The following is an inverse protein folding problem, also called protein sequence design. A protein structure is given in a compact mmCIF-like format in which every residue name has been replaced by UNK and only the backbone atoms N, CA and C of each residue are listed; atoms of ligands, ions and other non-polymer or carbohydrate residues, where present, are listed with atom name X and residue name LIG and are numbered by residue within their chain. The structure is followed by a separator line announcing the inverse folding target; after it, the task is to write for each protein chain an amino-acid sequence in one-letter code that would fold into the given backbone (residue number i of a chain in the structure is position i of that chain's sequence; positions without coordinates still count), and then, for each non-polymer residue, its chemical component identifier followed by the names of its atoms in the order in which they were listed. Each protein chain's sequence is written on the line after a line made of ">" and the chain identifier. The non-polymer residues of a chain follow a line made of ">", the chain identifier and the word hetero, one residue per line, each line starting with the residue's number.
data_IF_283488301373
#
_entry.id   IF_283488301373
#
_cell.length_a   1.000
_cell.length_b   1.000
_cell.length_c   1.000
_cell.angle_alpha   90.00
_cell.angle_beta   90.00
_cell.angle_gamma   90.00
#
_symmetry.space_group_name_H-M   'P 1'
#
loop_
_entity.id
_entity.type
_entity.pdbx_description
1 polymer ?
#
# COMPACT_ATOMS: atom_id res chain seq x y z
N UNK A 1 -21.50 -14.37 -37.87
CA UNK A 1 -21.23 -13.46 -36.97
C UNK A 1 -19.91 -14.21 -35.92
N UNK A 2 -18.49 -14.29 -36.35
CA UNK A 2 -17.61 -14.58 -35.23
C UNK A 2 -17.64 -13.57 -34.31
N UNK A 3 -17.61 -14.30 -33.27
CA UNK A 3 -17.26 -13.85 -31.69
C UNK A 3 -16.01 -13.61 -31.72
N UNK A 4 -14.90 -12.63 -31.81
CA UNK A 4 -13.48 -12.34 -31.21
C UNK A 4 -13.37 -12.69 -30.35
N UNK A 5 -12.33 -12.99 -29.64
CA UNK A 5 -12.54 -13.16 -27.39
C UNK A 5 -11.94 -11.90 -27.23
N UNK A 6 -12.74 -10.85 -26.48
CA UNK A 6 -12.23 -9.85 -25.97
C UNK A 6 -10.61 -10.32 -25.34
N UNK A 7 -9.67 -10.21 -25.87
CA UNK A 7 -8.34 -10.37 -25.28
C UNK A 7 -8.35 -9.54 -23.99
N UNK A 8 -8.57 -10.02 -22.90
CA UNK A 8 -8.78 -8.64 -21.52
C UNK A 8 -7.30 -8.16 -21.20
N UNK A 9 -7.20 -7.32 -21.64
CA UNK A 9 -6.03 -5.97 -21.36
C UNK A 9 -5.43 -6.55 -20.06
N UNK A 10 -4.34 -6.49 -19.71
CA UNK A 10 -3.88 -6.91 -18.15
C UNK A 10 -4.07 -5.87 -17.39
N UNK A 11 -5.22 -5.68 -15.99
CA UNK A 11 -5.17 -4.60 -15.53
C UNK A 11 -4.45 -4.30 -14.65
N UNK A 12 -3.27 -4.79 -14.89
CA UNK A 12 -1.82 -4.21 -13.42
C UNK A 12 -2.52 -3.28 -12.74
N UNK A 13 -2.69 -3.65 -11.23
CA UNK A 13 -3.15 -2.21 -10.35
C UNK A 13 -2.52 -1.88 -9.46
N UNK A 14 -2.23 -0.46 -8.95
CA UNK A 14 -1.69 0.06 -8.23
C UNK A 14 -2.52 -0.15 -7.00
N UNK A 15 -1.65 -0.31 -5.32
CA UNK A 15 -2.77 0.17 -4.30
C UNK A 15 -2.59 1.23 -3.96
N UNK A 16 -3.49 1.72 -3.69
CA UNK A 16 -3.01 3.46 -2.74
C UNK A 16 -2.77 2.94 -1.67
N UNK A 17 -1.89 4.40 -1.22
CA UNK A 17 -1.65 4.47 -0.01
C UNK A 17 -2.47 4.44 1.04
N UNK A 18 -2.75 3.67 2.34
CA UNK A 18 -3.37 4.40 3.43
C UNK A 18 -2.81 5.54 4.25
N UNK A 19 -3.55 6.69 4.11
CA UNK A 19 -3.64 7.52 4.77
C UNK A 19 -3.46 7.49 6.23
N UNK A 20 -4.21 6.36 6.54
CA UNK A 20 -3.89 6.07 8.12
C UNK A 20 -3.28 4.69 8.66
N UNK A 21 -2.25 4.70 7.82
CA UNK A 21 -0.57 3.95 8.58
C UNK A 21 0.40 5.00 8.76
N UNK A 22 0.04 6.37 7.49
CA UNK A 22 0.97 6.93 7.89
C UNK A 22 0.88 8.05 9.04
N UNK A 23 -0.47 8.14 9.73
CA UNK A 23 -0.06 9.19 10.57
C UNK A 23 0.32 8.29 11.71
N UNK A 24 1.57 8.86 12.20
CA UNK A 24 2.10 8.52 13.24
C UNK A 24 1.30 8.32 14.81
N UNK A 25 1.65 7.66 15.46
CA UNK A 25 0.47 7.63 16.23
C UNK A 25 0.79 8.46 17.75
N UNK A 26 0.40 10.18 17.28
CA UNK A 26 0.81 10.69 17.92
C UNK A 26 -1.01 11.06 19.04
N UNK A 27 -1.70 10.48 18.56
CA UNK A 27 -2.88 10.52 19.26
C UNK A 27 -3.17 9.43 19.90
N UNK A 28 -2.74 9.07 21.90
CA UNK A 28 -3.15 7.66 22.00
C UNK A 28 -4.44 7.66 21.93
N UNK A 29 -4.78 6.17 21.75
CA UNK A 29 -5.82 5.76 21.74
C UNK A 29 -6.61 6.19 22.69
N UNK A 30 -8.03 6.46 23.34
CA UNK A 30 -8.53 6.21 24.50
C UNK A 30 -8.47 5.66 25.04
N UNK A 31 -8.07 5.80 26.08
CA UNK A 31 -8.02 4.64 27.18
C UNK A 31 -9.16 4.92 28.19
N UNK A 32 -9.77 3.25 27.82
CA UNK A 32 -11.16 3.03 28.44
C UNK A 32 -10.67 2.99 29.84
N UNK A 33 -9.81 1.53 30.18
CA UNK A 33 -9.91 0.87 30.97
C UNK A 33 -7.95 0.47 31.61
N UNK A 34 -7.66 0.87 32.73
CA UNK A 34 -5.98 0.18 33.11
C UNK A 34 -5.90 0.22 34.27
N UNK A 35 -5.71 -0.91 34.77
CA UNK A 35 -5.65 -1.20 36.12
C UNK A 35 -3.94 -1.54 36.20
N UNK A 36 -2.15 -1.79 35.53
CA UNK A 36 -1.43 -2.02 35.90
C UNK A 36 -1.30 -3.24 35.24
N UNK A 37 -2.42 -4.42 35.04
CA UNK A 37 -1.83 -5.32 34.19
C UNK A 37 -2.76 -5.22 32.57
N UNK A 38 -3.95 -4.29 32.77
CA UNK A 38 -4.92 -4.89 31.88
C UNK A 38 -4.95 -3.36 31.42
N UNK A 39 -5.14 -3.31 30.12
CA UNK A 39 -5.16 -1.93 29.27
C UNK A 39 -6.81 -2.15 27.77
N UNK A 40 -7.38 -1.31 27.84
CA UNK A 40 -8.43 -1.27 27.00
C UNK A 40 -8.33 -0.46 26.83
N UNK A 41 -8.38 0.07 25.22
CA UNK A 41 -8.49 0.90 24.38
C UNK A 41 -9.19 0.98 23.25
N UNK A 42 -10.26 2.23 23.05
CA UNK A 42 -10.83 2.48 22.58
C UNK A 42 -10.07 3.21 21.00
N UNK A 43 -10.10 2.41 19.93
CA UNK A 43 -9.91 3.01 18.56
C UNK A 43 -10.69 4.06 17.91
N UNK A 44 -10.34 4.74 17.53
CA UNK A 44 -11.11 6.17 16.29
C UNK A 44 -10.20 6.23 15.90
N UNK A 45 -10.37 6.31 14.29
CA UNK A 45 -9.67 6.90 13.10
C UNK A 45 -10.74 7.27 12.14
N UNK A 46 -10.36 8.09 11.84
CA UNK A 46 -10.98 8.51 10.26
C UNK A 46 -10.53 9.60 9.00
N UNK A 47 -10.88 9.30 8.24
CA UNK A 47 -10.14 10.16 7.07
C UNK A 47 -11.38 10.64 6.16
N UNK A 48 -11.52 11.51 5.93
CA UNK A 48 -12.04 11.91 4.47
C UNK A 48 -11.26 12.90 3.37
N UNK A 49 -11.75 12.45 2.46
CA UNK A 49 -10.92 13.19 0.95
C UNK A 49 -11.56 13.90 -0.12
N UNK A 50 -11.37 15.12 -1.01
CA UNK A 50 -12.10 15.56 -1.45
C UNK A 50 -10.75 15.36 -3.00
N UNK A 51 -11.36 14.99 -3.95
CA UNK A 51 -10.30 14.58 -5.08
C UNK A 51 -11.00 14.99 -6.68
N UNK A 52 -9.79 15.62 -7.02
CA UNK A 52 -10.31 16.24 -8.96
C UNK A 52 -9.44 15.98 -9.93
N UNK A 53 -9.78 14.72 -10.99
CA UNK A 53 -8.84 14.61 -11.99
C UNK A 53 -9.18 15.31 -13.29
N UNK A 54 -8.68 16.14 -13.71
CA UNK A 54 -9.55 17.09 -15.30
C UNK A 54 -9.32 15.71 -16.36
N UNK A 55 -8.54 14.90 -16.34
CA UNK A 55 -8.71 13.48 -17.63
C UNK A 55 -9.24 12.42 -16.52
N UNK A 56 -10.25 11.45 -17.15
CA UNK A 56 -10.41 10.25 -17.38
C UNK A 56 -9.08 9.20 -18.04
N UNK A 57 -9.67 7.89 -17.82
CA UNK A 57 -8.74 6.90 -18.20
C UNK A 57 -9.44 5.70 -18.60
N UNK A 58 -8.66 4.95 -19.48
CA UNK A 58 -9.60 4.13 -20.30
C UNK A 58 -9.38 2.93 -19.26
N UNK A 59 -9.29 2.53 -18.05
CA UNK A 59 -8.60 1.18 -17.15
C UNK A 59 -9.87 0.53 -17.05
N UNK A 60 -11.13 0.26 -16.44
CA UNK A 60 -12.44 0.10 -16.50
C UNK A 60 -13.23 0.20 -18.07
N UNK A 61 -12.96 0.81 -18.60
CA UNK A 61 -13.84 1.11 -20.23
C UNK A 61 -15.45 1.51 -19.60
N UNK A 62 -15.38 2.24 -18.48
CA UNK A 62 -16.59 2.64 -17.88
C UNK A 62 -16.67 4.34 -18.41
N UNK A 63 -15.44 5.06 -18.38
CA UNK A 63 -15.63 6.06 -17.99
C UNK A 63 -15.28 6.57 -19.60
N UNK A 64 -15.91 7.71 -19.62
CA UNK A 64 -15.82 8.88 -21.24
C UNK A 64 -14.58 10.22 -20.92
N UNK A 65 -14.20 10.31 -22.05
CA UNK A 65 -13.16 11.53 -22.12
C UNK A 65 -13.95 12.36 -20.93
N UNK A 66 -13.14 13.23 -20.23
CA UNK A 66 -13.55 14.16 -19.51
C UNK A 66 -13.22 14.60 -17.99
N UNK A 67 -13.70 15.37 -17.23
CA UNK A 67 -13.26 14.84 -15.88
C UNK A 67 -13.72 14.30 -14.55
N UNK A 68 -13.53 13.47 -13.40
CA UNK A 68 -13.93 13.30 -12.20
C UNK A 68 -13.58 14.04 -11.41
N UNK A 69 -15.25 14.25 -10.62
CA UNK A 69 -14.88 14.74 -9.28
C UNK A 69 -15.67 13.97 -8.18
N UNK A 70 -14.56 13.71 -6.91
CA UNK A 70 -15.20 11.92 -5.80
C UNK A 70 -14.68 12.96 -4.53
N UNK A 71 -15.41 12.20 -3.89
CA UNK A 71 -14.99 12.01 -2.42
C UNK A 71 -15.27 10.98 -1.87
N UNK A 72 -14.08 10.67 -1.10
CA UNK A 72 -13.87 9.50 -0.63
C UNK A 72 -14.35 9.47 1.58
N UNK A 73 -14.61 8.86 2.12
CA UNK A 73 -14.07 8.36 3.58
C UNK A 73 -14.16 7.58 4.13
N UNK A 74 -13.42 7.41 4.91
CA UNK A 74 -13.52 6.41 6.04
C UNK A 74 -13.56 6.19 7.68
N UNK A 75 -14.22 5.59 8.26
CA UNK A 75 -13.90 5.48 9.61
C UNK A 75 -13.84 4.33 10.37
N UNK A 76 -12.78 4.19 11.06
CA UNK A 76 -12.55 2.90 11.66
C UNK A 76 -12.64 3.07 13.20
N UNK A 77 -13.14 2.19 14.00
CA UNK A 77 -13.44 2.22 14.88
C UNK A 77 -13.84 0.74 16.13
N UNK A 78 -13.26 0.59 17.02
CA UNK A 78 -13.81 -0.64 17.83
C UNK A 78 -12.73 -0.51 19.48
N UNK A 79 -11.98 -1.65 19.60
CA UNK A 79 -11.43 -1.70 21.19
C UNK A 79 -9.80 -2.58 20.49
N UNK A 80 -8.87 -2.28 21.55
CA UNK A 80 -7.61 -3.05 21.66
C UNK A 80 -7.81 -3.09 22.67
N UNK A 81 -7.14 -4.44 23.42
CA UNK A 81 -7.22 -4.96 24.39
C UNK A 81 -5.72 -5.25 24.59
N UNK A 82 -4.85 -4.87 26.31
CA UNK A 82 -3.38 -6.35 26.34
C UNK A 82 -3.94 -6.10 27.51
N UNK A 83 -3.00 -7.33 28.11
CA UNK A 83 -2.72 -8.02 29.09
C UNK A 83 -1.71 -8.22 29.53
N UNK A 84 -0.49 -7.95 30.89
CA UNK A 84 0.44 -8.13 30.58
C UNK A 84 0.93 -8.89 32.23
N UNK A 85 1.48 -10.32 31.96
CA UNK A 85 1.48 -11.38 32.90
C UNK A 85 3.26 -11.41 33.37
N UNK A 86 3.77 -11.51 34.32
CA UNK A 86 4.99 -11.55 34.82
C UNK A 86 5.08 -13.40 34.25
N UNK A 87 4.29 -14.09 34.73
CA UNK A 87 4.42 -15.74 34.51
C UNK A 87 3.80 -16.20 33.16
N UNK A 88 2.95 -15.36 32.63
CA UNK A 88 2.31 -16.13 31.53
C UNK A 88 2.93 -15.10 29.80
N UNK A 89 3.27 -14.09 29.87
CA UNK A 89 3.40 -12.98 29.38
C UNK A 89 2.61 -12.50 28.82
N UNK A 90 2.65 -11.95 27.50
CA UNK A 90 1.67 -10.47 27.47
C UNK A 90 0.28 -10.91 25.99
N UNK A 91 -1.36 -11.25 26.95
CA UNK A 91 -1.49 -11.60 25.86
C UNK A 91 -2.26 -9.99 24.89
N UNK A 92 -2.81 -9.89 23.35
CA UNK A 92 -3.05 -8.85 23.08
C UNK A 92 -4.50 -9.24 22.34
N UNK A 93 -5.49 -8.44 22.43
CA UNK A 93 -6.30 -8.69 20.97
C UNK A 93 -6.99 -7.38 20.61
N UNK A 94 -7.67 -7.47 19.28
CA UNK A 94 -8.17 -6.29 18.93
C UNK A 94 -9.42 -6.97 17.78
N UNK A 95 -10.56 -6.27 17.89
CA UNK A 95 -11.79 -5.87 17.51
C UNK A 95 -12.78 -4.86 16.82
N UNK A 96 -12.37 -4.12 15.51
CA UNK A 96 -12.24 -3.29 15.28
C UNK A 96 -13.15 -3.39 13.56
N UNK A 97 -14.03 -2.28 13.49
CA UNK A 97 -14.89 -1.98 12.19
C UNK A 97 -14.26 -1.03 11.64
N UNK A 98 -14.58 -1.29 10.05
CA UNK A 98 -14.28 -0.07 9.48
C UNK A 98 -15.84 0.07 8.44
N UNK A 99 -15.77 1.30 8.22
CA UNK A 99 -17.27 1.91 7.44
C UNK A 99 -16.37 2.96 6.24
N UNK A 100 -16.33 2.69 5.19
CA UNK A 100 -16.15 3.50 3.97
C UNK A 100 -17.31 3.96 2.88
N UNK A 101 -17.08 5.03 2.20
CA UNK A 101 -17.60 5.21 1.02
C UNK A 101 -17.18 6.48 0.62
N UNK A 102 -17.52 6.08 -0.94
CA UNK A 102 -17.23 7.15 -2.06
C UNK A 102 -18.43 7.85 -2.20
N UNK A 103 -18.23 8.90 -3.14
CA UNK A 103 -19.49 10.17 -3.28
C UNK A 103 -18.68 10.89 -4.96
N UNK A 104 -20.00 11.24 -5.47
CA UNK A 104 -19.43 11.87 -6.61
C UNK A 104 -19.41 11.14 -8.06
N UNK A 105 -18.72 11.36 -8.47
CA UNK A 105 -18.73 10.67 -10.15
C UNK A 105 -17.88 9.23 -9.67
N UNK A 106 -17.14 9.38 -8.70
CA UNK A 106 -16.08 8.20 -8.73
C UNK A 106 -14.54 8.36 -9.18
N UNK A 107 -14.06 7.45 -9.45
CA UNK A 107 -12.55 8.18 -9.76
C UNK A 107 -12.19 8.05 -10.82
N UNK A 108 -11.34 8.54 -11.78
CA UNK A 108 -10.74 8.79 -12.86
C UNK A 108 -10.85 7.56 -13.67
N UNK A 109 -10.22 6.34 -12.70
CA UNK A 109 -9.92 5.25 -13.67
C UNK A 109 -11.28 3.88 -13.69
N UNK A 110 -12.51 4.70 -12.98
CA UNK A 110 -13.29 3.72 -12.95
C UNK A 110 -13.09 2.48 -12.08
N UNK A 111 -12.36 2.95 -11.58
CA UNK A 111 -12.62 1.78 -9.97
C UNK A 111 -13.68 1.76 -9.30
N UNK A 112 -13.82 2.89 -8.95
CA UNK A 112 -15.65 3.09 -7.84
C UNK A 112 -16.49 4.72 -8.55
N UNK A 113 -17.41 4.32 -8.76
CA UNK A 113 -18.77 4.90 -9.70
C UNK A 113 -19.37 6.24 -8.51
N UNK A 114 -18.95 6.35 -7.47
CA UNK A 114 -19.30 7.17 -6.23
C UNK A 114 -20.64 6.50 -5.69
N UNK A 115 -21.03 5.71 -5.62
CA UNK A 115 -22.24 4.50 -4.97
C UNK A 115 -21.79 3.77 -3.88
N UNK A 116 -20.27 3.39 -4.15
CA UNK A 116 -20.17 2.51 -2.98
C UNK A 116 -20.22 3.20 -1.39
N UNK A 117 -20.34 1.81 -0.59
CA UNK A 117 -20.56 1.87 0.97
C UNK A 117 -20.88 0.46 1.45
N UNK A 118 -19.54 0.90 2.30
CA UNK A 118 -19.61 -0.58 2.87
C UNK A 118 -18.93 -0.71 4.59
N UNK A 119 -19.57 -1.56 5.54
CA UNK A 119 -19.34 -1.23 7.32
C UNK A 119 -18.94 -3.05 7.27
N UNK A 120 -17.73 -3.29 7.48
CA UNK A 120 -16.97 -4.62 7.51
C UNK A 120 -16.06 -4.61 8.90
N UNK A 121 -15.85 -5.60 9.19
CA UNK A 121 -14.80 -6.15 10.36
C UNK A 121 -13.43 -6.00 10.04
N UNK A 122 -12.40 -4.88 10.41
CA UNK A 122 -11.42 -4.87 9.50
C UNK A 122 -10.35 -5.99 10.42
N UNK A 123 -10.15 -5.53 11.38
CA UNK A 123 -9.63 -6.80 13.03
C UNK A 123 -10.19 -7.37 13.72
N UNK A 124 -9.93 -8.52 13.79
CA UNK A 124 -10.58 -9.47 14.52
C UNK A 124 -9.74 -10.85 15.32
N UNK A 125 -8.62 -10.11 16.12
CA UNK A 125 -7.61 -11.44 16.17
C UNK A 125 -7.24 -11.12 17.89
N UNK A 126 -6.44 -12.48 17.88
CA UNK A 126 -6.14 -12.43 19.48
C UNK A 126 -4.61 -13.08 19.43
N UNK A 127 -3.19 -12.01 20.07
CA UNK A 127 -2.40 -12.99 20.13
C UNK A 127 -1.83 -12.97 21.48
N UNK A 128 -0.60 -13.31 21.37
CA UNK A 128 0.67 -13.55 22.75
C UNK A 128 1.82 -13.42 22.13
N UNK A 129 2.26 -12.92 23.70
CA UNK A 129 4.16 -12.26 23.01
C UNK A 129 4.62 -12.75 24.38
N UNK A 130 5.80 -13.37 24.64
CA UNK A 130 6.89 -14.09 25.62
C UNK A 130 6.88 -13.43 26.46
N UNK A 131 6.98 -12.04 26.21
CA UNK A 131 7.83 -10.82 27.75
C UNK A 131 9.21 -11.45 27.24
N UNK A 132 9.82 -11.85 28.80
CA UNK A 132 10.49 -11.82 28.94
C UNK A 132 11.07 -13.24 29.51
N UNK A 133 9.92 -14.15 29.05
CA UNK A 133 10.08 -15.52 29.45
C UNK A 133 11.08 -16.41 28.71
N UNK A 134 11.27 -15.94 27.59
CA UNK A 134 12.72 -16.66 26.43
C UNK A 134 13.67 -15.50 26.46
N UNK A 135 14.37 -15.49 27.54
CA UNK A 135 16.08 -14.16 27.67
C UNK A 135 16.68 -14.26 26.60
N UNK A 136 17.05 -15.30 26.16
CA UNK A 136 18.17 -16.85 25.21
C UNK A 136 17.12 -15.59 23.86
N UNK A 137 16.04 -15.83 23.47
CA UNK A 137 15.36 -15.06 22.15
C UNK A 137 14.94 -13.30 22.19
N UNK A 138 15.54 -12.72 23.38
CA UNK A 138 15.36 -11.44 23.77
C UNK A 138 13.91 -11.19 24.15
N UNK A 139 13.81 -9.86 24.25
CA UNK A 139 12.11 -9.43 24.83
C UNK A 139 10.91 -9.83 23.47
N UNK A 140 10.11 -10.43 24.32
CA UNK A 140 8.81 -10.74 23.03
C UNK A 140 9.72 -11.80 22.15
N UNK A 141 10.42 -13.03 22.28
CA UNK A 141 11.26 -13.05 21.29
C UNK A 141 10.19 -14.14 20.27
N UNK A 142 9.50 -14.05 21.36
CA UNK A 142 7.98 -15.43 20.69
C UNK A 142 6.65 -14.90 20.67
N UNK A 143 6.11 -14.40 19.52
CA UNK A 143 5.01 -13.54 19.02
C UNK A 143 3.92 -14.18 18.23
N UNK A 144 2.99 -14.95 18.71
CA UNK A 144 2.01 -15.63 17.71
C UNK A 144 0.82 -14.85 18.65
N UNK A 145 -0.05 -14.71 16.89
CA UNK A 145 -1.15 -14.28 16.52
C UNK A 145 -1.92 -15.21 15.64
N UNK A 146 -3.18 -14.91 15.67
CA UNK A 146 -4.24 -15.60 14.82
C UNK A 146 -5.72 -14.88 14.57
N UNK A 147 -6.16 -14.77 13.66
CA UNK A 147 -7.50 -14.21 13.20
C UNK A 147 -6.87 -13.52 12.10
N UNK A 148 -8.14 -12.55 12.32
CA UNK A 148 -8.34 -11.03 11.08
C UNK A 148 -7.54 -10.11 11.18
N UNK A 149 -6.37 -9.55 10.65
CA UNK A 149 -5.31 -8.68 10.64
C UNK A 149 -4.46 -7.77 9.66
N UNK A 150 -3.97 -7.09 9.52
CA UNK A 150 -2.81 -5.92 8.66
C UNK A 150 -1.71 -6.87 8.86
N UNK A 151 -1.11 -7.32 8.07
CA UNK A 151 0.18 -8.06 7.56
C UNK A 151 1.21 -6.92 6.21
N UNK A 152 2.14 -6.62 6.72
CA UNK A 152 3.47 -5.73 6.34
C UNK A 152 4.53 -6.11 6.32
N UNK A 153 4.91 -6.37 5.51
CA UNK A 153 6.86 -7.20 5.41
C UNK A 153 7.65 -6.03 4.66
N UNK A 154 8.78 -6.02 5.84
CA UNK A 154 9.66 -5.02 5.50
C UNK A 154 8.88 -3.20 5.21
N UNK A 155 8.49 -2.28 4.23
CA UNK A 155 8.48 -1.26 3.68
C UNK A 155 7.24 -1.33 2.73
N UNK A 156 6.85 -3.02 2.68
CA UNK A 156 5.80 -3.19 1.55
C UNK A 156 5.89 -3.67 0.21
N UNK A 157 7.07 -3.74 -0.52
CA UNK A 157 7.05 -4.31 -1.42
C UNK A 157 6.79 -5.48 -1.96
N UNK A 158 6.34 -6.36 -1.32
CA UNK A 158 5.86 -7.67 -1.32
C UNK A 158 4.28 -7.60 -0.59
N UNK A 159 4.18 -7.45 0.42
CA UNK A 159 3.06 -7.60 1.15
C UNK A 159 2.76 -6.36 1.89
N UNK A 160 1.83 -5.54 1.77
CA UNK A 160 1.64 -3.92 2.60
C UNK A 160 -0.15 -4.15 2.74
N UNK A 161 -0.34 -5.42 3.26
CA UNK A 161 -2.05 -6.10 3.65
C UNK A 161 -2.46 -6.18 2.57
N UNK A 162 -3.98 -6.41 2.79
CA UNK A 162 -4.86 -6.74 1.37
C UNK A 162 -6.07 -5.65 1.22
N UNK A 163 -4.85 -4.77 0.53
CA UNK A 163 -5.50 -2.97 0.24
C UNK A 163 -6.10 -2.52 -1.35
N UNK A 164 -6.53 -3.58 -1.75
CA UNK A 164 -6.78 -3.10 -3.30
C UNK A 164 -8.43 -3.55 -3.07
N UNK A 165 -8.88 -2.08 -2.36
CA UNK A 165 -10.27 -1.28 -2.21
C UNK A 165 -11.30 -1.19 -3.53
N UNK A 166 -11.09 -2.04 -4.63
CA UNK A 166 -12.38 -1.70 -6.01
C UNK A 166 -13.35 -1.80 -5.28
N UNK A 167 -14.13 -0.72 -6.50
CA UNK A 167 -15.60 -0.62 -6.74
C UNK A 167 -16.54 -0.93 -7.50
N UNK A 168 -17.62 -0.51 -7.74
CA UNK A 168 -19.09 -1.30 -8.43
C UNK A 168 -19.17 -1.56 -9.95
N UNK A 169 -17.64 -0.01 -10.39
CA UNK A 169 -17.41 -0.41 -12.12
C UNK A 169 -16.77 -1.86 -12.80
N UNK A 170 -15.97 -2.30 -12.06
CA UNK A 170 -14.79 -2.95 -12.50
C UNK A 170 -15.67 -4.24 -12.46
N UNK A 171 -15.72 -5.05 -13.92
CA UNK A 171 -16.14 -6.52 -13.62
C UNK A 171 -17.22 -6.59 -13.56
N UNK A 172 -18.23 -5.98 -13.86
CA UNK A 172 -20.19 -5.24 -13.59
C UNK A 172 -20.14 -5.88 -11.75
N UNK A 173 -19.08 -5.55 -11.07
CA UNK A 173 -18.62 -5.15 -9.80
C UNK A 173 -18.72 -6.63 -9.28
N UNK A 174 -17.94 -7.57 -9.53
CA UNK A 174 -17.84 -9.20 -9.50
C UNK A 174 -15.95 -8.68 -8.12
N UNK A 175 -15.49 -7.85 -8.37
CA UNK A 175 -14.77 -7.51 -8.06
C UNK A 175 -14.63 -6.07 -6.84
N UNK A 176 -15.95 -5.33 -6.54
CA UNK A 176 -16.57 -5.03 -5.47
C UNK A 176 -15.97 -5.42 -4.04
N UNK A 177 -14.94 -4.32 -3.07
CA UNK A 177 -14.78 -4.16 -1.76
C UNK A 177 -15.10 -3.24 -0.92
N UNK A 178 -16.16 -2.30 -1.73
CA UNK A 178 -17.10 -1.56 -1.04
C UNK A 178 -16.24 0.51 -1.37
N UNK A 179 -15.28 0.22 -2.72
CA UNK A 179 -14.87 1.82 -2.96
C UNK A 179 -13.94 2.24 -1.77
N UNK A 180 -14.28 3.48 -1.37
CA UNK A 180 -12.80 4.28 -1.08
C UNK A 180 -11.82 3.50 -1.35
N UNK A 181 -11.29 3.78 -2.57
CA UNK A 181 -10.32 3.25 -3.45
C UNK A 181 -8.80 3.92 -2.71
N UNK A 182 -9.10 5.17 -2.73
CA UNK A 182 -7.70 6.31 -2.63
C UNK A 182 -7.19 6.01 -0.92
N UNK A 183 -8.13 6.10 -0.34
CA UNK A 183 -8.17 6.12 1.07
C UNK A 183 -7.27 4.54 1.66
N UNK A 184 -8.25 3.36 0.67
CA UNK A 184 -7.80 2.31 1.38
C UNK A 184 -7.67 1.46 2.76
N UNK A 185 -8.82 1.34 2.84
CA UNK A 185 -9.11 1.64 4.80
C UNK A 185 -9.26 0.03 5.10
N UNK A 186 -9.72 -0.41 4.16
CA UNK A 186 -9.82 -2.56 4.41
C UNK A 186 -8.45 -2.66 4.03
N UNK A 187 -7.21 -3.24 4.66
CA UNK A 187 -6.14 -3.84 4.38
C UNK A 187 -6.18 -5.11 5.14
N UNK A 188 -7.02 -5.46 5.97
CA UNK A 188 -6.62 -6.78 6.91
C UNK A 188 -6.79 -8.36 6.23
N UNK A 189 -6.01 -8.80 6.03
CA UNK A 189 -6.31 -10.41 5.94
C UNK A 189 -7.65 -11.13 6.33
N UNK A 190 -8.17 -11.61 5.92
CA UNK A 190 -9.26 -12.13 6.27
C UNK A 190 -9.42 -13.53 7.24
N UNK A 191 -7.64 -14.39 6.83
CA UNK A 191 -7.60 -15.12 8.10
C UNK A 191 -6.21 -14.87 8.11
N UNK A 192 -5.42 -15.02 9.10
CA UNK A 192 -4.05 -15.14 8.97
C UNK A 192 -3.89 -15.97 10.80
N UNK A 193 -3.01 -17.12 10.24
CA UNK A 193 -1.58 -17.41 11.82
C UNK A 193 -0.19 -16.88 11.33
N UNK A 194 -0.05 -16.25 12.15
CA UNK A 194 1.76 -15.58 12.81
C UNK A 194 2.04 -16.29 13.50
N UNK A 195 3.60 -16.46 13.47
CA UNK A 195 4.69 -16.43 14.26
C UNK A 195 5.63 -16.40 13.91
N UNK A 196 6.46 -15.35 14.96
CA UNK A 196 7.50 -14.33 14.92
C UNK A 196 8.24 -14.85 16.04
N UNK A 197 9.90 -14.97 15.78
CA UNK A 197 10.64 -15.34 16.35
C UNK A 197 11.48 -14.69 16.26
N UNK A 198 12.27 -13.89 17.65
CA UNK A 198 13.13 -13.38 17.75
C UNK A 198 13.23 -11.53 18.08
N UNK A 199 14.06 -11.26 19.15
CA UNK A 199 13.37 -9.88 19.38
C UNK A 199 13.44 -8.92 18.28
N UNK A 200 13.47 -7.57 19.07
CA UNK A 200 13.82 -6.18 18.48
C UNK A 200 15.09 -6.16 17.47
N UNK A 201 16.11 -6.32 17.80
CA UNK A 201 17.79 -6.79 17.66
C UNK A 201 18.35 -8.19 16.86
N UNK A 202 19.21 -8.35 16.28
CA UNK A 202 19.81 -9.67 16.44
C UNK A 202 18.54 -10.20 15.17
N UNK A 203 18.68 -11.57 15.07
CA UNK A 203 18.35 -12.77 13.86
C UNK A 203 16.48 -12.54 14.17
N UNK A 204 15.67 -12.72 13.76
CA UNK A 204 14.44 -13.13 13.76
C UNK A 204 13.80 -13.55 12.09
N UNK A 205 12.68 -14.09 12.48
CA UNK A 205 12.35 -14.73 11.78
C UNK A 205 10.30 -14.75 11.70
N UNK A 206 9.84 -14.80 10.55
CA UNK A 206 8.42 -14.79 10.57
C UNK A 206 7.95 -16.35 9.84
N UNK A 207 7.06 -16.54 10.23
CA UNK A 207 6.17 -17.98 9.55
C UNK A 207 4.92 -17.42 9.58
N UNK A 208 3.79 -17.28 8.49
CA UNK A 208 2.91 -16.87 8.18
C UNK A 208 2.03 -18.04 7.79
N UNK A 209 0.78 -18.11 7.68
CA UNK A 209 -0.33 -18.51 6.56
C UNK A 209 -1.28 -16.99 6.69
N UNK A 210 -2.12 -16.24 5.42
CA UNK A 210 -2.41 -15.38 5.16
C UNK A 210 -3.60 -15.93 4.03
N UNK A 211 -5.18 -15.80 4.62
CA UNK A 211 -6.11 -15.80 3.29
C UNK A 211 -6.43 -14.51 3.40
N UNK A 212 -6.62 -14.55 1.86
CA UNK A 212 -7.72 -13.12 1.34
C UNK A 212 -9.22 -13.13 1.11
N UNK A 213 -9.84 -12.31 1.90
CA UNK A 213 -11.80 -12.07 1.23
C UNK A 213 -11.41 -11.47 -0.26
N UNK A 214 -9.90 -10.49 -0.25
CA UNK A 214 -10.71 -9.66 -1.29
C UNK A 214 -11.15 -9.82 -2.93
N UNK A 215 -11.99 -9.64 -3.99
CA UNK A 215 -12.17 -10.20 -4.79
C UNK A 215 -11.34 -9.40 -5.95
N UNK A 216 -10.88 -8.02 -6.09
CA UNK A 216 -9.70 -7.63 -6.74
C UNK A 216 -8.50 -8.26 -6.63
N UNK A 217 -8.16 -9.08 -5.61
CA UNK A 217 -6.90 -9.55 -5.53
C UNK A 217 -7.13 -11.43 -5.76
N UNK A 218 -8.31 -11.45 -6.61
CA UNK A 218 -8.53 -13.32 -6.54
C UNK A 218 -8.78 -14.14 -5.54
N UNK A 219 -8.69 -13.36 -4.22
CA UNK A 219 -9.08 -14.23 -2.93
C UNK A 219 -7.73 -15.01 -2.86
N UNK A 220 -6.28 -14.71 -2.77
CA UNK A 220 -5.41 -15.94 -2.61
C UNK A 220 -5.11 -16.16 -1.61
N UNK A 221 -4.97 -17.38 -1.17
CA UNK A 221 -4.02 -17.92 0.29
C UNK A 221 -2.47 -18.17 -0.07
N UNK A 222 -1.86 -17.87 0.71
CA UNK A 222 -0.70 -17.58 0.87
C UNK A 222 0.48 -18.63 1.82
N UNK A 223 1.65 -18.96 2.21
CA UNK A 223 2.65 -19.33 3.11
C UNK A 223 3.74 -18.05 2.85
N UNK A 224 3.77 -17.61 4.04
CA UNK A 224 5.68 -16.87 3.62
C UNK A 224 6.38 -17.31 5.00
N UNK A 225 7.49 -17.04 5.03
CA UNK A 225 8.58 -17.38 5.75
C UNK A 225 9.39 -16.03 5.09
N UNK A 226 9.59 -15.26 6.61
CA UNK A 226 11.22 -14.39 6.60
C UNK A 226 12.25 -14.83 7.49
N UNK A 227 13.46 -14.43 6.90
CA UNK A 227 14.50 -14.49 7.60
C UNK A 227 15.32 -13.06 7.32
N UNK A 228 15.43 -12.54 9.06
CA UNK A 228 15.91 -11.07 9.01
C UNK A 228 17.11 -11.02 9.82
N UNK A 229 18.20 -10.29 9.66
CA UNK A 229 19.35 -9.61 10.74
C UNK A 229 18.79 -7.82 10.24
N UNK A 230 18.62 -7.83 12.19
CA UNK A 230 18.81 -6.22 12.41
C UNK A 230 19.59 -5.80 13.42
N UNK A 231 20.08 -4.05 13.03
CA UNK A 231 20.92 -4.07 13.60
C UNK A 231 20.74 -2.31 13.65
N UNK A 232 21.96 -1.44 14.19
CA UNK A 232 21.65 0.03 14.36
C UNK A 232 22.06 0.68 13.12
N UNK A 233 22.54 -0.02 12.42
CA UNK A 233 22.71 0.56 10.76
C UNK A 233 21.80 -0.25 9.87
N UNK A 234 20.86 -0.72 9.81
CA UNK A 234 19.91 -1.26 9.13
C UNK A 234 19.62 -2.78 9.46
N UNK A 235 18.48 -2.94 8.65
CA UNK A 235 18.11 -4.45 8.44
C UNK A 235 18.66 -5.25 6.91
N UNK A 236 18.78 -6.77 6.92
CA UNK A 236 18.91 -7.01 5.85
C UNK A 236 17.95 -8.23 6.16
N UNK A 237 16.90 -8.43 5.01
CA UNK A 237 16.08 -9.84 5.17
C UNK A 237 16.00 -10.47 3.81
N UNK A 238 15.36 -11.68 3.78
CA UNK A 238 14.87 -12.80 2.72
C UNK A 238 13.76 -12.85 3.40
N UNK A 239 12.86 -12.92 2.24
CA UNK A 239 11.48 -13.45 1.85
C UNK A 239 11.23 -14.53 0.99
N UNK A 240 10.68 -15.63 1.71
CA UNK A 240 10.14 -16.25 0.45
C UNK A 240 8.38 -16.47 0.60
N UNK A 241 7.49 -16.48 -0.11
CA UNK A 241 6.06 -16.68 -0.42
C UNK A 241 6.03 -17.24 -1.45
N UNK A 242 4.63 -18.24 -0.89
CA UNK A 242 4.01 -19.12 -2.14
C UNK A 242 2.51 -19.14 -1.98
N UNK A 243 1.93 -18.95 -3.18
CA UNK A 243 0.16 -18.68 -3.59
C UNK A 243 -0.33 -19.88 -3.32
N UNK A 244 -0.89 -20.73 -2.26
CA UNK A 244 -1.00 -22.31 -1.94
C UNK A 244 -2.36 -22.06 -2.83
N UNK A 245 -3.26 -21.54 -3.53
CA UNK A 245 -4.63 -21.27 -3.68
C UNK A 245 -5.25 -19.94 -3.71
N UNK A 246 -6.09 -19.55 -4.87
CA UNK A 246 -7.11 -18.43 -5.55
C UNK A 246 -8.18 -18.97 -5.92
N UNK A 247 -9.23 -17.89 -5.65
CA UNK A 247 -10.55 -17.90 -5.99
C UNK A 247 -10.33 -18.65 -7.88
N UNK A 248 -10.55 -19.31 -8.84
CA UNK A 248 -10.64 -19.86 -10.06
C UNK A 248 -11.11 -18.56 -11.32
N UNK A 249 -12.54 -18.18 -10.67
CA UNK A 249 -12.89 -18.03 -11.54
C UNK A 249 -12.84 -16.00 -11.60
N UNK A 250 -12.14 -15.50 -10.46
CA UNK A 250 -11.76 -14.18 -10.04
C UNK A 250 -10.27 -14.40 -10.65
N UNK A 251 -9.56 -15.14 -10.43
CA UNK A 251 -7.96 -15.36 -11.18
C UNK A 251 -8.15 -15.44 -12.27
N UNK A 252 -8.91 -16.22 -13.46
CA UNK A 252 -8.95 -16.22 -14.67
C UNK A 252 -9.62 -14.65 -15.36
N UNK A 253 -9.70 -13.86 -14.76
CA UNK A 253 -10.00 -12.86 -15.21
C UNK A 253 -9.08 -11.33 -15.21
N UNK A 254 -7.72 -11.62 -14.12
CA UNK A 254 -6.78 -10.77 -14.38
C UNK A 254 -5.19 -11.41 -13.68
N UNK A 255 -5.50 -12.73 -13.13
CA UNK A 255 -4.04 -13.24 -12.50
C UNK A 255 -4.28 -14.78 -12.63
N UNK A 256 -4.36 -15.32 -14.05
CA UNK A 256 -4.42 -16.85 -14.38
C UNK A 256 -3.53 -17.73 -13.91
N UNK A 257 -1.99 -17.45 -13.33
CA UNK A 257 -0.97 -17.48 -12.96
C UNK A 257 -0.92 -17.51 -11.77
N UNK A 258 -1.20 -16.74 -10.32
CA UNK A 258 -1.12 -16.71 -9.51
C UNK A 258 -1.02 -17.95 -8.50
N UNK A 259 -1.93 -19.03 -8.54
CA UNK A 259 -2.09 -20.11 -8.47
C UNK A 259 -1.04 -20.64 -8.15
N UNK A 260 0.09 -21.08 -7.32
CA UNK A 260 1.34 -22.01 -7.51
C UNK A 260 2.75 -21.36 -7.39
N UNK A 261 2.18 -19.72 -7.76
CA UNK A 261 3.42 -18.71 -8.35
C UNK A 261 3.91 -18.84 -6.66
N UNK A 262 5.36 -18.58 -6.66
CA UNK A 262 6.48 -18.59 -5.54
C UNK A 262 7.26 -17.10 -5.97
N UNK A 263 7.40 -16.72 -4.99
CA UNK A 263 8.37 -15.18 -5.05
C UNK A 263 9.34 -15.40 -3.80
N UNK A 264 10.63 -14.81 -4.04
CA UNK A 264 11.81 -14.93 -3.12
C UNK A 264 12.08 -13.30 -3.62
N UNK A 265 12.27 -12.75 -2.03
CA UNK A 265 13.08 -11.50 -1.95
C UNK A 265 14.77 -11.84 -1.24
N UNK A 266 15.71 -10.33 -1.52
CA UNK A 266 16.08 -10.22 -0.38
C UNK A 266 16.53 -8.46 -0.89
N UNK A 267 16.00 -8.25 0.81
CA UNK A 267 16.22 -6.35 1.37
C UNK A 267 16.86 -6.25 1.82
N UNK A 268 17.47 -4.98 2.10
CA UNK A 268 18.06 -4.37 2.80
C UNK A 268 17.39 -2.69 2.66
N UNK A 269 17.23 -2.33 4.11
CA UNK A 269 17.23 -0.80 4.76
C UNK A 269 18.06 -0.50 5.80
N UNK A 270 18.35 0.96 5.77
CA UNK A 270 19.12 1.56 7.11
C UNK A 270 19.98 3.06 6.48
N UNK A 271 20.78 3.25 7.29
CA UNK A 271 21.91 4.14 6.83
C UNK A 271 23.11 3.95 6.72
N UNK A 272 23.70 2.64 7.02
CA UNK A 272 24.70 1.88 6.72
C UNK A 272 25.66 2.24 7.83
N UNK A 273 25.54 2.84 8.70
CA UNK A 273 26.46 3.48 9.85
C UNK A 273 26.37 5.27 9.76
N UNK A 274 26.51 5.61 8.61
CA UNK A 274 26.15 7.31 8.21
C UNK A 274 25.37 8.25 8.44
N UNK A 275 25.57 8.67 9.63
CA UNK A 275 24.26 10.05 10.02
C UNK A 275 23.48 10.48 8.45
N UNK A 276 22.77 10.80 8.70
CA UNK A 276 21.98 11.40 7.26
C UNK A 276 21.59 10.91 6.24
N UNK A 277 22.30 9.46 6.14
CA UNK A 277 22.39 8.60 5.01
C UNK A 277 21.11 7.66 5.52
N UNK A 278 20.21 7.68 4.11
CA UNK A 278 18.57 6.46 4.13
C UNK A 278 19.30 5.38 2.68
N UNK A 279 19.51 4.28 2.70
CA UNK A 279 19.48 2.81 1.47
C UNK A 279 18.57 2.33 1.79
N UNK A 280 17.55 2.09 0.64
CA UNK A 280 16.66 0.69 1.12
C UNK A 280 17.12 0.03 -0.78
N UNK A 281 16.84 -0.89 -0.76
CA UNK A 281 16.57 -1.76 -1.79
C UNK A 281 15.84 -3.44 -1.39
N UNK A 282 15.29 -3.69 -2.89
CA UNK A 282 14.79 -4.89 -2.60
C UNK A 282 14.75 -5.57 -4.00
N UNK A 283 14.84 -7.30 -4.25
CA UNK A 283 15.41 -7.67 -5.23
C UNK A 283 13.67 -8.94 -5.32
N UNK A 284 13.14 -9.65 -5.87
CA UNK A 284 12.44 -9.77 -5.92
C UNK A 284 12.14 -10.91 -7.31
N UNK A 285 12.20 -11.98 -7.24
CA UNK A 285 12.05 -13.35 -8.25
C UNK A 285 10.80 -13.85 -8.03
N UNK A 286 10.06 -13.80 -9.30
CA UNK A 286 8.70 -14.95 -9.28
C UNK A 286 9.14 -16.05 -10.47
N UNK A 287 8.54 -17.56 -9.59
CA UNK A 287 8.20 -18.69 -10.62
C UNK A 287 6.82 -18.41 -10.62
N UNK A 288 6.50 -18.92 -11.67
CA UNK A 288 5.02 -18.87 -12.75
C UNK A 288 5.10 -20.16 -13.54
N UNK A 289 3.68 -20.29 -13.74
CA UNK A 289 3.89 -21.31 -15.41
C UNK A 289 4.54 -21.24 -16.27
N UNK A 290 4.11 -19.76 -16.67
CA UNK A 290 4.68 -19.01 -18.00
C UNK A 290 6.18 -18.98 -17.95
N UNK A 291 6.75 -18.47 -16.81
CA UNK A 291 8.55 -18.62 -16.77
C UNK A 291 8.30 -17.73 -15.23
N UNK A 292 9.59 -16.91 -15.59
CA UNK A 292 9.98 -16.07 -14.38
C UNK A 292 9.85 -15.07 -14.71
N UNK A 293 9.60 -14.34 -13.62
CA UNK A 293 9.33 -12.32 -13.45
C UNK A 293 10.40 -12.04 -12.31
N UNK A 294 10.29 -10.86 -12.49
CA UNK A 294 11.17 -9.98 -11.74
C UNK A 294 11.33 -8.45 -11.29
N UNK A 295 11.12 -7.84 -10.24
CA UNK A 295 10.98 -6.56 -9.79
C UNK A 295 11.87 -6.32 -9.02
N UNK A 296 12.40 -5.01 -8.79
CA UNK A 296 13.56 -4.48 -7.98
C UNK A 296 13.61 -3.08 -7.80
N UNK A 297 13.68 -2.35 -6.48
CA UNK A 297 14.20 -0.75 -6.70
C UNK A 297 15.46 -1.07 -5.93
N UNK A 298 16.03 0.36 -5.80
CA UNK A 298 17.36 1.04 -5.10
C UNK A 298 16.87 2.28 -4.85
N UNK A 299 16.95 2.70 -3.46
CA UNK A 299 16.81 4.26 -3.30
C UNK A 299 17.93 4.56 -2.31
N UNK A 300 18.48 5.76 -2.72
CA UNK A 300 19.45 6.51 -2.00
C UNK A 300 18.65 8.20 -1.15
N UNK A 301 18.45 8.36 0.27
CA UNK A 301 18.28 9.48 0.80
C UNK A 301 19.13 10.43 1.34
N UNK A 302 19.52 11.72 1.78
CA UNK A 302 20.10 12.40 2.34
C UNK A 302 19.51 13.41 2.93
N UNK A 303 19.37 13.69 4.29
CA UNK A 303 19.08 14.83 5.35
C UNK A 303 19.80 15.87 5.19
N UNK A 304 19.60 16.87 5.06
CA UNK A 304 20.63 18.04 5.25
C UNK A 304 20.42 18.95 6.64
N UNK A 305 20.47 18.41 7.38
CA UNK A 305 20.63 18.53 8.99
C UNK A 305 20.91 20.01 9.38
N UNK A 306 21.72 20.56 8.73
CA UNK A 306 22.71 21.63 8.83
C UNK A 306 22.13 22.82 8.00
N UNK A 307 21.63 22.48 7.43
CA UNK A 307 20.44 23.47 6.08
C UNK A 307 19.51 23.88 7.13
N UNK A 308 19.13 25.33 6.86
CA UNK A 308 17.63 25.97 7.23
C UNK A 308 16.76 24.57 6.38
N UNK A 309 15.29 24.61 7.32
CA UNK A 309 14.22 24.07 7.08
C UNK A 309 14.85 22.19 6.91
N UNK A 310 15.70 22.12 7.03
CA UNK A 310 16.57 20.51 7.29
C UNK A 310 15.69 19.64 5.58
N UNK A 311 16.41 20.18 4.66
CA UNK A 311 16.30 19.52 3.41
C UNK A 311 16.28 17.88 3.32
N UNK A 312 15.35 16.72 3.13
CA UNK A 312 15.37 15.66 2.87
C UNK A 312 15.36 15.54 1.04
N UNK A 313 16.49 14.74 0.68
CA UNK A 313 16.51 14.76 -0.58
C UNK A 313 16.53 12.98 -1.22
N UNK A 314 15.98 12.45 -1.66
CA UNK A 314 16.16 10.76 -2.13
C UNK A 314 15.77 10.69 -3.87
N UNK A 315 16.64 10.18 -4.30
CA UNK A 315 16.51 9.79 -5.46
C UNK A 315 16.05 8.11 -5.32
N UNK A 316 14.76 7.08 -6.35
CA UNK A 316 14.66 5.76 -6.36
C UNK A 316 14.73 5.31 -7.79
N UNK A 317 15.39 4.41 -8.46
CA UNK A 317 14.81 3.68 -9.89
C UNK A 317 14.27 2.21 -9.33
N UNK A 318 13.70 2.17 -9.74
CA UNK A 318 13.01 0.75 -9.42
C UNK A 318 12.28 0.45 -10.77
N UNK A 319 12.13 -1.05 -11.00
CA UNK A 319 12.17 -1.68 -12.52
C UNK A 319 11.29 -3.20 -12.25
N UNK A 320 10.24 -3.16 -12.78
CA UNK A 320 8.83 -4.71 -12.71
C UNK A 320 8.79 -4.89 -14.40
N UNK A 321 9.44 -6.25 -14.66
CA UNK A 321 9.11 -7.25 -15.91
C UNK A 321 7.73 -7.07 -16.27
N UNK A 322 7.65 -7.24 -17.51
CA UNK A 322 6.81 -7.23 -18.37
C UNK A 322 5.42 -8.26 -17.73
N UNK A 323 5.43 -9.35 -16.85
CA UNK A 323 4.28 -10.34 -16.67
C UNK A 323 4.58 -9.96 -14.79
N UNK A 324 5.41 -9.17 -14.48
CA UNK A 324 5.46 -9.47 -12.92
C UNK A 324 4.17 -8.88 -12.00
N UNK A 325 3.87 -10.55 -11.42
CA UNK A 325 2.80 -9.81 -10.59
C UNK A 325 2.34 -8.98 -9.15
N UNK A 326 2.34 -7.99 -9.30
CA UNK A 326 2.78 -7.66 -7.77
C UNK A 326 1.82 -7.46 -6.16
N UNK A 327 1.54 -8.68 -6.71
CA UNK A 327 0.57 -9.40 -5.48
C UNK A 327 -0.05 -7.95 -4.45
N UNK A 328 0.56 -8.18 -3.30
CA UNK A 328 0.24 -7.29 -1.92
C UNK A 328 0.74 -5.93 -1.36
N UNK A 329 1.77 -5.41 -2.88
CA UNK A 329 2.26 -4.61 -2.41
C UNK A 329 1.91 -2.89 -2.45
N UNK A 330 2.67 -2.30 -1.24
CA UNK A 330 2.39 -0.86 -1.05
C UNK A 330 3.61 -0.15 -0.48
N UNK A 331 3.64 1.09 -0.02
CA UNK A 331 4.08 2.06 0.35
C UNK A 331 3.99 2.12 1.84
N UNK A 332 4.86 1.97 2.96
CA UNK A 332 4.30 2.60 4.52
C UNK A 332 5.19 4.01 4.21
N UNK A 333 6.39 4.34 3.21
CA UNK A 333 7.20 5.67 3.82
C UNK A 333 7.06 6.62 3.06
N UNK A 334 5.97 6.88 1.99
CA UNK A 334 5.63 8.16 1.50
C UNK A 334 4.32 8.21 0.85
N UNK A 335 4.44 9.32 -0.33
CA UNK A 335 2.27 9.61 -0.32
C UNK A 335 2.85 8.61 -1.61
N UNK A 336 1.62 8.61 -2.06
CA UNK A 336 1.59 7.95 -3.50
C UNK A 336 1.43 6.35 -3.25
N UNK A 337 1.68 5.86 -4.51
CA UNK A 337 1.99 4.28 -4.46
C UNK A 337 3.52 4.28 -4.62
N UNK A 338 4.37 3.32 -4.18
CA UNK A 338 5.47 2.79 -3.64
C UNK A 338 6.41 3.50 -5.14
N UNK A 339 6.24 3.28 -6.13
CA UNK A 339 6.78 3.21 -6.92
C UNK A 339 6.28 4.42 -8.11
N UNK A 340 5.61 4.79 -7.97
CA UNK A 340 4.57 5.36 -9.38
C UNK A 340 4.21 6.77 -9.36
N UNK A 341 4.19 7.68 -8.43
CA UNK A 341 3.31 8.38 -8.25
C UNK A 341 1.61 8.56 -7.85
N UNK A 342 1.15 9.97 -7.76
CA UNK A 342 -0.49 9.85 -7.71
C UNK A 342 -1.12 9.97 -8.63
N UNK A 343 -0.75 9.97 -9.68
CA UNK A 343 -1.92 9.61 -10.85
C UNK A 343 -1.43 8.72 -12.04
N UNK A 344 -0.40 7.76 -12.20
CA UNK A 344 0.36 7.36 -12.42
C UNK A 344 -0.34 6.23 -12.21
N UNK A 345 0.19 5.98 -10.31
CA UNK A 345 0.00 4.61 -9.96
C UNK A 345 -1.31 4.09 -9.45
N UNK A 346 -2.27 5.45 -9.56
CA UNK A 346 -3.91 4.86 -9.11
C UNK A 346 -4.77 4.84 -9.74
N UNK A 347 -4.42 5.98 -11.28
CA UNK A 347 -5.35 5.91 -12.18
C UNK A 347 -4.75 5.86 -13.66
N UNK A 348 -3.82 5.93 -14.04
CA UNK A 348 -3.21 6.36 -15.41
C UNK A 348 -2.18 5.02 -15.47
N UNK A 349 -1.56 4.02 -14.89
CA UNK A 349 -0.98 3.54 -15.43
C UNK A 349 0.72 4.64 -15.68
N UNK A 350 1.44 3.69 -15.83
CA UNK A 350 1.58 2.36 -15.75
C UNK A 350 1.41 1.70 -14.06
N UNK A 351 1.50 0.83 -14.24
CA UNK A 351 1.45 0.12 -12.67
C UNK A 351 2.71 -0.84 -12.08
N UNK A 352 2.82 -1.91 -11.19
CA UNK A 352 3.76 -1.99 -10.61
C UNK A 352 4.24 -3.49 -11.67
N UNK A 353 4.15 -3.16 -13.16
CA UNK A 353 4.49 -4.37 -13.74
C UNK A 353 5.11 -3.77 -15.52
N UNK A 354 5.63 -4.64 -16.60
CA UNK A 354 6.22 -3.92 -17.70
C UNK A 354 6.48 -2.42 -17.63
N UNK A 355 7.39 -1.96 -16.73
CA UNK A 355 7.81 -0.60 -16.56
C UNK A 355 8.93 -0.42 -15.52
N UNK A 356 9.71 0.55 -15.78
CA UNK A 356 10.93 1.16 -15.02
C UNK A 356 10.79 2.28 -14.74
N UNK A 357 10.75 3.26 -13.26
CA UNK A 357 10.82 4.24 -13.47
C UNK A 357 11.49 5.10 -12.15
N UNK A 358 12.09 6.03 -12.53
CA UNK A 358 12.94 6.93 -12.02
C UNK A 358 12.34 7.99 -11.05
N UNK A 359 12.94 8.27 -9.50
CA UNK A 359 11.33 9.33 -8.98
C UNK A 359 12.84 9.88 -8.11
N UNK A 360 12.67 11.28 -8.15
CA UNK A 360 13.01 12.40 -7.17
C UNK A 360 12.00 12.58 -6.37
N UNK A 361 12.44 12.52 -4.57
CA UNK A 361 11.48 13.30 -4.10
C UNK A 361 12.35 14.44 -3.08
N UNK A 362 11.70 15.57 -2.46
CA UNK A 362 12.55 16.78 -2.03
C UNK A 362 11.09 17.03 -0.69
N UNK A 363 11.71 17.15 0.25
CA UNK A 363 11.06 17.76 1.61
C UNK A 363 11.44 17.88 2.48
N UNK A 364 10.59 19.30 3.18
CA UNK A 364 11.31 20.53 4.02
C UNK A 364 10.44 20.57 5.11
N UNK A 365 11.30 20.88 6.24
CA UNK A 365 10.28 21.16 7.38
C UNK A 365 9.74 22.96 7.07
N UNK A 366 8.65 23.51 6.62
CA UNK A 366 8.47 24.75 6.54
C UNK A 366 8.14 25.33 7.69
N UNK A 367 7.33 24.36 9.01
CA UNK A 367 7.34 25.39 9.93
C UNK A 367 7.38 23.60 10.89
N UNK A 368 6.72 23.94 12.01
CA UNK A 368 7.12 23.02 13.34
C UNK A 368 6.01 21.69 12.79
N UNK A 369 4.82 22.24 12.77
CA UNK A 369 4.00 21.22 12.10
C UNK A 369 3.51 21.39 10.95
N UNK A 370 4.42 21.54 9.70
CA UNK A 370 4.33 21.95 8.22
C UNK A 370 5.19 21.16 7.51
N UNK A 371 5.34 20.32 6.84
CA UNK A 371 6.54 19.85 6.36
C UNK A 371 5.40 19.82 4.83
N UNK A 372 6.59 20.54 3.57
CA UNK A 372 6.33 21.02 2.43
C UNK A 372 7.35 19.71 1.53
N UNK A 373 6.55 19.16 0.10
CA UNK A 373 7.09 18.29 -0.48
C UNK A 373 7.16 18.07 -2.25
N UNK A 374 7.80 17.94 -3.09
CA UNK A 374 7.70 17.41 -4.51
C UNK A 374 7.79 16.65 -4.60
N UNK A 375 7.54 15.46 -5.72
CA UNK A 375 7.98 14.17 -6.16
C UNK A 375 8.02 14.67 -7.57
N UNK A 376 8.75 13.73 -8.49
CA UNK A 376 8.94 13.97 -9.84
C UNK A 376 9.61 12.26 -9.95
N UNK A 377 8.53 12.13 -11.10
CA UNK A 377 9.13 10.83 -11.61
C UNK A 377 8.65 10.98 -12.62
N UNK A 378 9.97 9.96 -13.80
CA UNK A 378 9.72 9.31 -15.35
C UNK A 378 9.52 8.05 -15.78
N UNK A 379 8.51 7.90 -16.44
CA UNK A 379 7.87 6.58 -16.41
C UNK A 379 8.43 6.10 -17.67
N UNK A 380 8.61 4.61 -17.84
CA UNK A 380 9.12 4.00 -19.51
C UNK A 380 8.67 2.79 -18.95
N UNK A 381 8.01 2.45 -20.23
CA UNK A 381 7.66 1.27 -20.64
C UNK A 381 8.53 0.07 -21.15
N UNK A 382 8.58 -1.17 -20.54
CA UNK A 382 9.21 -2.08 -21.21
C UNK A 382 9.12 -2.56 -22.81
N UNK A 383 7.95 -2.95 -22.41
CA UNK A 383 7.06 -3.50 -23.75
C UNK A 383 6.23 -2.69 -24.29
N UNK A 384 6.63 -1.99 -25.48
CA UNK A 384 5.76 -1.33 -26.13
C UNK A 384 4.50 -1.82 -26.88
N UNK A 385 4.48 -3.02 -26.78
CA UNK A 385 3.69 -3.61 -28.21
C UNK A 385 1.95 -3.72 -27.52
N UNK A 386 1.51 -3.86 -26.21
CA UNK A 386 0.33 -3.43 -26.16
C UNK A 386 0.05 -2.08 -25.90
N UNK A 387 0.51 -1.74 -24.91
CA UNK A 387 0.49 -0.40 -24.19
C UNK A 387 1.62 0.48 -24.28
N UNK A 388 1.52 1.78 -24.48
CA UNK A 388 2.84 2.49 -24.43
C UNK A 388 2.11 3.77 -23.08
N UNK A 389 2.86 3.24 -22.08
CA UNK A 389 2.77 4.10 -20.71
C UNK A 389 3.99 5.09 -20.31
N UNK A 390 4.36 5.26 -21.18
CA UNK A 390 5.84 6.39 -21.08
C UNK A 390 5.00 7.72 -20.70
N UNK A 391 5.45 8.44 -19.52
CA UNK A 391 5.45 10.22 -19.09
C UNK A 391 5.90 10.16 -18.10
N UNK A 392 5.52 11.47 -17.40
CA UNK A 392 5.94 12.37 -16.40
C UNK A 392 4.92 12.80 -15.89
N UNK A 393 5.39 12.77 -14.01
CA UNK A 393 4.62 13.31 -13.00
C UNK A 393 5.39 13.99 -12.21
N UNK A 394 4.62 15.53 -11.62
CA UNK A 394 5.29 16.07 -10.87
C UNK A 394 4.38 16.24 -9.87
N UNK A 395 4.41 16.23 -8.62
CA UNK A 395 3.38 16.36 -7.51
C UNK A 395 4.00 17.16 -6.00
N UNK A 396 2.70 18.31 -6.21
CA UNK A 396 3.32 19.19 -4.95
C UNK A 396 2.36 18.90 -3.62
N UNK A 397 2.96 18.42 -2.57
CA UNK A 397 1.85 18.10 -1.41
C UNK A 397 2.53 19.03 -0.12
N UNK A 398 1.48 18.88 0.79
CA UNK A 398 1.86 19.74 2.40
C UNK A 398 1.47 18.28 2.94
N UNK A 399 2.41 18.39 4.31
CA UNK A 399 1.63 17.41 5.21
C UNK A 399 1.64 18.61 6.57
N UNK A 400 0.42 18.79 6.79
CA UNK A 400 0.08 19.72 8.33
C UNK A 400 -0.64 19.41 9.61
N UNK A 401 0.59 18.84 10.25
CA UNK A 401 -0.41 18.37 11.83
C UNK A 401 -1.17 19.89 12.15
N UNK A 402 -2.18 19.95 12.20
CA UNK A 402 -3.01 20.94 12.89
C UNK A 402 -3.00 20.86 14.26
N UNK A 403 -2.81 19.41 15.11
CA UNK A 403 -3.18 19.03 16.15
C UNK A 403 -2.15 17.97 16.49
N UNK A 404 -2.38 17.44 17.77
CA UNK A 404 -2.31 15.81 18.03
C UNK A 404 -3.49 14.78 17.48
N UNK A 405 -4.45 15.38 16.77
CA UNK A 405 -6.26 14.42 16.75
C UNK A 405 -5.60 14.84 14.99
N UNK A 406 -5.45 16.14 13.79
CA UNK A 406 -6.01 16.44 12.95
C UNK A 406 -4.86 16.22 12.17
N UNK A 407 -4.83 15.82 11.12
CA UNK A 407 -3.67 16.08 10.18
C UNK A 407 -4.48 16.55 8.54
N UNK A 408 -3.43 17.28 7.87
CA UNK A 408 -4.43 17.53 6.43
C UNK A 408 -3.14 17.92 5.33
N UNK A 409 -3.86 16.76 4.34
CA UNK A 409 -2.66 16.67 3.63
C UNK A 409 -3.24 17.08 1.87
N UNK A 410 -2.65 18.08 1.68
CA UNK A 410 -3.66 18.29 0.30
C UNK A 410 -2.31 18.37 -0.47
N UNK A 411 -2.71 17.81 -1.96
CA UNK A 411 -1.58 17.30 -3.01
C UNK A 411 -2.38 18.27 -4.69
N UNK A 412 -1.51 18.96 -5.38
CA UNK A 412 -1.84 19.08 -6.69
C UNK A 412 -0.48 18.20 -7.61
N UNK A 413 -0.91 17.10 -8.43
CA UNK A 413 -0.13 16.57 -9.38
C UNK A 413 -0.23 16.92 -10.96
N UNK A 414 -0.01 16.68 -11.62
CA UNK A 414 0.62 17.28 -13.10
C UNK A 414 1.19 15.72 -13.65
N UNK A 415 0.51 14.85 -14.37
CA UNK A 415 0.89 14.11 -14.97
C UNK A 415 0.25 13.87 -16.65
N UNK A 416 1.72 13.89 -17.60
CA UNK A 416 2.11 13.81 -18.66
C UNK A 416 2.32 12.72 -19.54
N UNK A 417 1.13 12.13 -20.16
CA UNK A 417 1.35 11.11 -21.17
C UNK A 417 2.23 11.05 -22.44
N UNK A 418 2.60 10.26 -22.82
CA UNK A 418 3.60 10.37 -24.06
C UNK A 418 2.05 10.06 -25.30
N UNK A 419 1.55 8.99 -24.89
CA UNK A 419 0.37 8.83 -25.63
C UNK A 419 -1.10 8.99 -24.96
N UNK A 420 -1.99 9.51 -25.66
CA UNK A 420 -3.61 9.13 -25.47
C UNK A 420 -3.98 7.91 -25.44
N UNK A 421 -5.55 7.46 -25.50
CA UNK A 421 -5.65 6.10 -25.46
C UNK A 421 -6.07 5.80 -26.54
N UNK A 422 -6.64 6.32 -28.09
CA UNK A 422 -6.48 6.44 -29.05
C UNK A 422 -5.25 6.29 -29.78
N UNK A 423 -3.84 6.34 -28.87
CA UNK A 423 -2.97 5.97 -29.72
C UNK A 423 -1.77 5.24 -28.86
N UNK A 424 -2.51 4.61 -28.18
CA UNK A 424 -1.76 3.11 -27.50
C UNK A 424 -1.48 3.58 -25.54
N UNK A 425 -2.33 4.60 -25.33
CA UNK A 425 -1.85 4.79 -24.01
C UNK A 425 -3.28 4.73 -23.34
N UNK A 426 -3.77 5.46 -21.87
CA UNK A 426 -4.81 5.40 -20.75
C UNK A 426 -5.66 6.25 -20.96
N UNK A 427 -5.34 7.40 -21.17
CA UNK A 427 -6.04 9.00 -21.23
C UNK A 427 -6.35 9.14 -22.56
N UNK A 428 -8.02 9.13 -21.65
CA UNK A 428 -8.96 9.28 -22.57
C UNK A 428 -8.97 10.93 -23.44
N UNK A 429 -9.44 10.89 -24.76
CA UNK A 429 -9.87 11.97 -25.82
C UNK A 429 -7.86 12.59 -25.77
N UNK A 430 -6.97 13.14 -25.37
CA UNK A 430 -5.68 14.02 -25.76
C UNK A 430 -4.76 13.30 -24.57
N UNK A 431 -3.47 13.54 -24.75
CA UNK A 431 -2.14 13.21 -24.20
C UNK A 431 -1.77 14.63 -23.54
N UNK A 432 -2.83 15.36 -23.40
CA UNK A 432 -2.28 17.08 -22.83
C UNK A 432 -2.01 16.41 -21.02
N UNK A 433 -1.33 17.19 -20.45
CA UNK A 433 -1.15 17.71 -19.10
C UNK A 433 -2.25 17.29 -18.62
N UNK A 434 -2.92 16.14 -17.25
CA UNK A 434 -3.51 16.36 -16.81
C UNK A 434 -3.32 17.09 -15.26
N UNK A 435 -4.17 18.03 -14.62
CA UNK A 435 -4.35 18.19 -13.92
C UNK A 435 -4.90 17.41 -12.75
N UNK A 436 -4.32 17.44 -11.31
CA UNK A 436 -4.98 16.23 -10.32
C UNK A 436 -4.56 16.96 -9.40
N UNK A 437 -6.15 17.23 -8.34
CA UNK A 437 -5.80 17.59 -6.89
C UNK A 437 -6.64 16.75 -5.58
N UNK A 438 -6.26 17.17 -4.75
CA UNK A 438 -6.62 16.72 -3.63
C UNK A 438 -6.01 17.00 -2.36
N UNK A 439 -7.36 17.03 -1.47
CA UNK A 439 -7.23 17.50 0.03
C UNK A 439 -7.83 16.34 1.23
N UNK A 440 -6.95 15.65 1.55
CA UNK A 440 -7.36 14.60 3.11
C UNK A 440 -7.42 15.03 4.29
N UNK A 441 -8.30 15.14 5.18
CA UNK A 441 -8.34 15.23 6.60
C UNK A 441 -8.42 14.36 7.18
N UNK A 442 -7.40 13.84 8.04
CA UNK A 442 -6.92 12.60 8.66
C UNK A 442 -7.51 13.00 10.39
N UNK A 443 -7.82 12.09 11.17
CA UNK A 443 -7.94 11.86 12.63
C UNK A 443 -7.91 10.67 13.21
N UNK A 444 -7.27 10.70 14.27
CA UNK A 444 -7.03 9.61 15.43
C UNK A 444 -7.35 10.14 16.86
N UNK A 445 -7.93 9.49 17.24
CA UNK A 445 -8.34 9.51 19.23
C UNK A 445 -7.76 8.39 19.98
#
# INVERSE_FOLDING_TARGET
>A
MTHQPMHSTLLYRSVSLAVLVGLSPLAGALQLYADGQTQIDAKLQAAAGAFYSRENYAQSGTRAKGSSSWQESAFQYGLDLKHSSNSFGNSYAALNWVSTRTYGDGDPAGWSNGSERTTKIEDAYIGWRSAELFPQLGTDGIDFSVGRQNIVIGDGFLVSGDALNLGREVADGRQNRGGAYYLTSRKAFDQTVVLRLGGKQGWRSDLMWLKSDNPGQAKPEVAVGTLEHVNEKGTIGLTYLKVLDTDKELADLFFPERKGMKQYSVRAQGNAGVPNLFLAGEYAREHKSSGEENAWYMEAGWTFSDLPLKPVVNYRYSRFSEGYDPLFYGNGRALGTWYQGEVASNYAGPFNSNTQVHHVGIKVAAAPSVNVGALLYDFSTLDRSRKNLDGREADLYAEWTINEHFTLLPLVGFYKPEKSDASGGTQLGSSDTNLYAQVILAASF
#
